data_IF_670830297215
#
_entry.id   IF_670830297215
#
_cell.length_a   1.000
_cell.length_b   1.000
_cell.length_c   1.000
_cell.angle_alpha   90.00
_cell.angle_beta   90.00
_cell.angle_gamma   90.00
#
_symmetry.space_group_name_H-M   'P 1'
#
loop_
_entity.id
_entity.type
_entity.pdbx_description
1 polymer ?
#
# COMPACT_ATOMS: atom_id res chain seq x y z
N UNK A 1 9.10 -17.09 6.56
CA UNK A 1 8.21 -16.46 7.53
C UNK A 1 6.59 -17.42 8.09
N UNK A 2 5.91 -17.08 6.68
CA UNK A 2 4.51 -17.95 6.65
C UNK A 2 4.94 -19.30 7.16
N UNK A 3 5.42 -20.05 5.45
CA UNK A 3 5.38 -21.43 5.89
C UNK A 3 6.49 -22.44 7.19
N UNK A 4 7.64 -21.07 7.87
CA UNK A 4 8.13 -21.55 9.07
C UNK A 4 7.29 -21.24 10.10
N UNK A 5 6.03 -20.40 10.12
CA UNK A 5 5.22 -20.68 11.18
C UNK A 5 4.15 -21.52 10.85
N UNK A 6 4.11 -22.31 9.97
CA UNK A 6 3.07 -23.25 9.67
C UNK A 6 2.03 -22.76 9.09
N UNK A 7 1.92 -21.38 8.63
CA UNK A 7 1.18 -20.89 8.15
C UNK A 7 0.93 -21.45 6.87
N UNK A 8 0.13 -22.07 6.43
CA UNK A 8 -0.75 -22.86 5.14
C UNK A 8 -1.55 -22.00 4.65
N UNK A 9 -2.67 -21.64 5.26
CA UNK A 9 -3.81 -20.55 4.62
C UNK A 9 -3.38 -19.34 4.54
N UNK A 10 -4.35 -18.72 3.48
CA UNK A 10 -4.44 -17.38 3.28
C UNK A 10 -4.18 -16.51 4.90
N UNK A 11 -3.47 -15.81 5.03
CA UNK A 11 -3.35 -14.35 6.02
C UNK A 11 -4.56 -13.33 5.46
N UNK A 12 -5.08 -13.12 6.29
CA UNK A 12 -6.08 -12.43 6.73
C UNK A 12 -5.92 -10.80 6.34
N UNK A 13 -4.51 -10.28 7.18
CA UNK A 13 -4.03 -8.80 6.80
C UNK A 13 -3.21 -8.88 7.42
N UNK A 14 -1.90 -8.17 6.77
CA UNK A 14 -0.99 -7.80 7.05
C UNK A 14 -0.68 -6.35 7.46
N UNK A 15 -0.50 -5.80 8.56
CA UNK A 15 -0.19 -4.75 8.64
C UNK A 15 1.22 -4.34 9.04
N UNK A 16 1.88 -2.98 8.08
CA UNK A 16 3.21 -2.70 8.22
C UNK A 16 2.98 -1.42 8.79
N UNK A 17 3.73 -0.91 10.09
CA UNK A 17 4.44 -0.08 10.67
C UNK A 17 6.15 -0.05 10.95
N UNK A 18 6.62 0.71 10.25
CA UNK A 18 8.19 0.28 10.63
C UNK A 18 8.85 1.67 10.02
N UNK A 19 8.09 2.27 10.19
CA UNK A 19 8.39 3.82 10.67
C UNK A 19 9.37 4.29 9.67
N UNK A 20 8.74 4.20 8.67
CA UNK A 20 9.59 4.30 7.02
C UNK A 20 9.85 3.41 6.38
N UNK A 21 10.53 2.18 6.90
CA UNK A 21 10.62 1.21 6.01
C UNK A 21 9.42 0.03 5.59
N UNK A 22 8.63 0.31 4.99
CA UNK A 22 7.59 -0.13 5.18
C UNK A 22 7.69 -0.15 3.58
N UNK A 23 8.04 0.18 2.64
CA UNK A 23 8.79 0.00 1.07
C UNK A 23 9.20 -1.23 0.83
N UNK A 24 10.35 -2.09 1.98
CA UNK A 24 11.74 -2.78 1.99
C UNK A 24 10.85 -3.85 2.56
N UNK A 25 9.63 -3.76 3.35
CA UNK A 25 9.08 -4.70 4.10
C UNK A 25 8.47 -5.84 2.76
N UNK A 26 7.69 -4.50 2.23
CA UNK A 26 6.75 -4.94 0.72
C UNK A 26 7.85 -5.35 -0.46
N UNK A 27 8.91 -4.81 -0.09
CA UNK A 27 9.74 -5.49 -1.43
C UNK A 27 10.26 -6.89 -1.30
N UNK A 28 10.69 -6.98 0.32
CA UNK A 28 10.84 -8.50 1.04
C UNK A 28 9.92 -9.53 1.49
N UNK A 29 8.85 -9.11 1.02
CA UNK A 29 7.06 -9.92 0.90
C UNK A 29 7.04 -10.02 -0.62
N UNK A 30 7.92 -9.18 -1.56
CA UNK A 30 7.32 -9.59 -2.83
C UNK A 30 6.65 -10.77 -3.04
N UNK A 31 7.29 -12.24 -3.25
CA UNK A 31 7.22 -13.15 -3.75
C UNK A 31 5.78 -13.80 -3.31
N UNK A 32 5.48 -13.19 -1.31
CA UNK A 32 3.75 -13.81 -0.86
C UNK A 32 3.17 -13.02 -1.47
N UNK A 33 3.32 -11.61 -1.65
CA UNK A 33 2.39 -10.51 -2.62
C UNK A 33 1.75 -11.69 -3.95
N UNK A 34 2.84 -11.94 -4.56
CA UNK A 34 2.67 -12.07 -5.97
C UNK A 34 1.48 -13.39 -5.79
N UNK A 35 2.34 -14.41 -5.22
CA UNK A 35 1.19 -15.68 -4.62
C UNK A 35 -0.03 -15.20 -4.40
N UNK A 36 -0.51 -14.19 -3.68
CA UNK A 36 -1.85 -13.49 -3.06
C UNK A 36 -2.07 -14.38 -2.13
N UNK A 37 -1.20 -14.26 -1.08
CA UNK A 37 -0.97 -15.39 0.37
C UNK A 37 -1.56 -14.35 1.68
N UNK A 38 -1.93 -13.43 1.33
CA UNK A 38 -1.91 -11.93 1.93
C UNK A 38 -3.77 -11.37 1.23
N UNK A 39 -4.38 -11.51 1.92
CA UNK A 39 -5.61 -11.20 1.37
C UNK A 39 -5.55 -9.53 0.91
N UNK A 40 -5.42 -8.63 2.27
CA UNK A 40 -5.28 -7.49 2.77
C UNK A 40 -3.88 -7.02 3.64
N UNK A 41 -3.45 -5.67 3.03
CA UNK A 41 -1.95 -5.86 3.39
C UNK A 41 -2.00 -4.14 3.47
N UNK A 42 -2.03 -3.56 4.56
CA UNK A 42 -1.98 -2.19 4.94
C UNK A 42 -0.59 -1.75 4.91
N UNK A 43 0.19 -0.64 4.76
CA UNK A 43 1.70 0.16 5.45
C UNK A 43 1.54 1.62 5.51
N UNK A 44 2.29 2.39 5.80
CA UNK A 44 2.34 3.47 6.44
C UNK A 44 3.09 4.07 4.98
N UNK A 45 2.89 5.90 4.93
CA UNK A 45 3.39 6.33 3.79
C UNK A 45 3.54 7.59 4.42
N UNK A 46 4.75 8.13 4.34
CA UNK A 46 5.28 9.65 5.27
C UNK A 46 6.46 10.16 4.84
N UNK A 47 6.66 11.36 5.92
CA UNK A 47 8.05 11.71 5.96
C UNK A 47 9.10 10.65 5.60
N UNK A 48 9.12 9.97 6.72
CA UNK A 48 10.37 8.22 7.02
C UNK A 48 10.26 7.35 5.43
N UNK A 49 9.61 7.80 4.18
CA UNK A 49 9.81 6.81 3.73
C UNK A 49 11.15 7.50 2.96
N UNK A 50 11.65 6.08 2.08
CA UNK A 50 10.89 4.42 2.62
C UNK A 50 12.49 4.13 3.82
N UNK A 51 12.98 4.99 3.97
CA UNK A 51 13.54 5.00 5.79
C UNK A 51 14.52 6.23 5.88
N UNK A 52 13.74 7.01 6.49
CA UNK A 52 14.21 8.35 6.74
C UNK A 52 15.21 9.10 7.43
N UNK A 53 16.00 8.20 7.56
CA UNK A 53 17.28 8.58 8.18
C UNK A 53 18.60 8.56 7.45
N UNK A 54 18.16 8.46 6.29
CA UNK A 54 19.37 8.18 5.15
C UNK A 54 19.47 9.83 4.70
N UNK A 55 18.97 10.65 5.33
CA UNK A 55 19.01 12.62 5.06
C UNK A 55 20.66 12.99 5.62
N UNK A 56 21.00 12.29 6.34
CA UNK A 56 22.33 12.61 7.52
C UNK A 56 23.39 11.58 7.46
N UNK A 57 23.53 10.55 6.52
CA UNK A 57 24.89 9.87 6.15
C UNK A 57 24.46 9.39 5.21
N UNK A 58 24.32 9.07 4.03
CA UNK A 58 24.51 8.21 2.92
C UNK A 58 23.44 8.71 2.01
N UNK A 59 24.60 9.28 0.98
CA UNK A 59 23.82 10.16 -0.28
C UNK A 59 22.58 9.96 -0.78
N UNK A 60 22.00 10.08 -1.58
CA UNK A 60 20.61 9.68 -2.16
C UNK A 60 19.76 8.52 -1.93
N UNK A 61 19.28 8.63 -1.13
CA UNK A 61 18.55 7.18 -1.37
C UNK A 61 17.93 6.85 -2.53
N UNK A 62 18.06 4.77 -2.97
CA UNK A 62 17.82 4.76 -4.46
C UNK A 62 16.09 5.06 -3.88
N UNK A 63 15.44 5.67 -5.20
CA UNK A 63 14.09 7.08 -4.59
C UNK A 63 13.33 5.84 -4.78
N UNK A 64 12.66 5.00 -3.77
CA UNK A 64 11.64 3.93 -3.92
C UNK A 64 10.27 4.81 -3.42
N UNK A 65 9.55 5.24 -4.81
CA UNK A 65 8.31 6.57 -4.93
C UNK A 65 7.27 5.39 -4.18
N UNK A 66 5.95 6.17 -3.69
CA UNK A 66 4.86 5.07 -3.62
C UNK A 66 4.63 4.72 -5.05
N UNK A 67 4.73 5.43 -6.07
CA UNK A 67 4.19 4.98 -7.60
C UNK A 67 4.30 4.28 -7.79
N UNK A 68 6.11 4.16 -7.91
CA UNK A 68 6.22 2.24 -8.14
C UNK A 68 5.90 1.36 -7.03
N UNK A 69 6.07 1.53 -6.17
CA UNK A 69 5.31 0.45 -5.25
C UNK A 69 3.96 0.36 -5.20
N UNK A 70 2.79 1.18 -5.56
CA UNK A 70 1.81 0.68 -6.53
C UNK A 70 1.49 0.16 -7.74
N UNK A 71 2.42 0.78 -8.59
CA UNK A 71 3.03 -0.03 -9.75
C UNK A 71 3.04 -1.58 -9.86
N UNK A 72 3.97 -2.01 -8.64
CA UNK A 72 4.14 -3.48 -9.19
C UNK A 72 3.37 -4.15 -8.11
N UNK A 73 2.60 -3.75 -7.23
CA UNK A 73 1.49 -4.32 -6.26
C UNK A 73 0.05 -4.34 -7.25
N UNK A 74 0.20 -3.23 -8.38
CA UNK A 74 -0.87 -3.64 -9.23
C UNK A 74 -0.96 -4.42 -10.74
N UNK A 75 0.33 -4.32 -11.33
CA UNK A 75 0.51 -5.16 -12.07
C UNK A 75 1.52 -6.48 -12.45
N UNK A 76 2.42 -6.72 -11.11
CA UNK A 76 2.89 -8.40 -10.71
C UNK A 76 2.18 -8.89 -9.70
N UNK A 77 1.64 -8.14 -8.40
CA UNK A 77 0.62 -8.86 -7.55
C UNK A 77 -0.83 -8.53 -7.51
N UNK A 78 -1.63 -8.01 -7.96
CA UNK A 78 -2.70 -8.13 -8.15
C UNK A 78 -3.52 -7.48 -7.23
N UNK A 79 -2.86 -6.36 -6.72
CA UNK A 79 -3.48 -6.16 -5.52
C UNK A 79 -3.66 -4.11 -5.83
N UNK A 80 -4.92 -3.67 -5.77
CA UNK A 80 -5.97 -2.77 -6.03
C UNK A 80 -5.59 -1.65 -4.65
N UNK A 81 -4.98 -0.52 -4.54
CA UNK A 81 -4.49 0.11 -3.30
C UNK A 81 -5.41 1.21 -3.05
N UNK A 82 -5.60 2.01 -1.71
CA UNK A 82 -6.32 3.38 -1.62
C UNK A 82 -5.72 3.83 -0.44
N UNK A 83 -5.51 5.41 -0.29
CA UNK A 83 -4.93 5.84 0.97
C UNK A 83 -6.48 5.46 1.53
N UNK A 84 -6.36 4.99 3.01
CA UNK A 84 -7.42 4.73 4.02
C UNK A 84 -8.02 6.31 4.78
N UNK A 85 -7.54 7.23 4.74
CA UNK A 85 -7.82 8.21 5.46
C UNK A 85 -7.21 9.55 4.63
N UNK A 86 -8.72 10.33 3.83
CA UNK A 86 -10.00 9.56 3.55
C UNK A 86 -9.59 8.44 2.25
N UNK A 87 -10.71 7.39 2.09
CA UNK A 87 -10.24 6.04 1.31
C UNK A 87 -10.29 6.97 -0.02
N UNK A 88 -9.17 6.69 -0.83
CA UNK A 88 -9.39 7.40 -2.21
C UNK A 88 -8.51 6.27 -2.98
N UNK A 89 -8.81 5.73 -4.09
CA UNK A 89 -7.89 5.02 -5.10
C UNK A 89 -7.31 5.53 -5.21
N UNK A 90 -5.72 4.73 -5.85
CA UNK A 90 -4.67 5.28 -5.51
C UNK A 90 -3.51 4.11 -6.66
N UNK A 91 -4.33 3.00 -7.08
CA UNK A 91 -3.32 2.11 -8.23
C UNK A 91 -4.22 2.59 -9.16
N UNK A 92 -3.31 2.12 -9.97
CA UNK A 92 -3.52 2.53 -11.93
C UNK A 92 -4.99 2.22 -12.60
N UNK A 93 -5.18 2.75 -13.06
CA UNK A 93 -5.01 4.33 -13.72
C UNK A 93 -5.20 5.48 -12.38
N UNK A 94 -5.79 5.17 -11.46
CA UNK A 94 -6.51 6.38 -10.46
C UNK A 94 -5.53 7.21 -10.13
N UNK A 95 -4.17 6.53 -9.86
CA UNK A 95 -2.61 7.49 -9.48
C UNK A 95 -2.43 8.73 -10.22
N UNK A 96 -2.40 9.82 -9.61
CA UNK A 96 -2.02 11.23 -10.42
C UNK A 96 -0.76 11.35 -9.33
N UNK A 97 0.00 12.18 -10.32
CA UNK A 97 1.46 12.19 -9.97
C UNK A 97 1.71 13.15 -8.73
N UNK A 98 0.48 13.74 -7.95
CA UNK A 98 0.34 14.94 -7.35
C UNK A 98 0.10 14.27 -6.02
N UNK A 99 -0.14 13.25 -6.14
CA UNK A 99 -0.34 12.56 -5.22
C UNK A 99 0.99 11.89 -3.87
N UNK A 100 1.80 12.11 -4.57
CA UNK A 100 3.34 11.72 -4.34
C UNK A 100 4.03 12.35 -3.41
N UNK A 101 3.20 12.45 -2.30
CA UNK A 101 3.39 13.61 -1.17
C UNK A 101 4.03 13.28 0.07
N UNK A 102 4.93 13.01 0.78
CA UNK A 102 5.52 12.04 1.85
C UNK A 102 4.39 12.77 3.14
N UNK A 103 3.67 12.83 2.72
CA UNK A 103 2.39 13.37 4.33
C UNK A 103 1.84 11.88 4.89
N UNK A 104 2.34 11.83 6.13
CA UNK A 104 2.06 11.07 7.18
C UNK A 104 0.64 10.04 6.74
N UNK A 105 0.14 8.95 5.96
CA UNK A 105 -0.91 8.31 5.23
C UNK A 105 -0.55 6.84 5.75
N UNK A 106 -2.26 5.67 5.59
CA UNK A 106 -1.95 4.91 5.42
C UNK A 106 -2.38 4.31 4.27
N UNK A 107 -1.91 3.51 3.73
CA UNK A 107 -2.06 2.52 2.18
C UNK A 107 -2.81 1.48 2.68
N UNK A 108 -4.19 1.17 2.02
CA UNK A 108 -5.16 -0.37 2.25
C UNK A 108 -5.10 -0.78 1.05
N UNK A 109 -4.47 -2.23 0.63
CA UNK A 109 -4.60 -2.85 -0.46
C UNK A 109 -5.46 -4.11 -0.26
N UNK A 110 -6.37 -4.72 -1.62
CA UNK A 110 -6.83 -5.92 -1.54
C UNK A 110 -6.42 -6.19 -2.99
N UNK A 111 -6.45 -7.78 -3.05
CA UNK A 111 -6.09 -8.56 -4.28
C UNK A 111 -7.54 -9.19 -4.80
N UNK A 112 -8.52 -9.73 -3.67
CA UNK A 112 -9.89 -10.40 -4.16
C UNK A 112 -10.75 -9.17 -4.65
N UNK A 113 -11.28 -9.79 -5.60
CA UNK A 113 -12.50 -8.60 -6.34
C UNK A 113 -13.55 -8.37 -5.15
N UNK A 114 -14.20 -8.82 -4.62
CA UNK A 114 -14.94 -8.78 -3.69
C UNK A 114 -14.84 -7.75 -2.61
N UNK A 115 -13.32 -7.79 -2.18
CA UNK A 115 -12.63 -6.57 -1.08
C UNK A 115 -12.13 -5.23 -1.71
N UNK A 116 -11.92 -5.69 -3.55
CA UNK A 116 -11.62 -4.27 -3.98
C UNK A 116 -12.97 -3.95 -4.21
N UNK A 117 -14.14 -4.35 -4.52
CA UNK A 117 -15.87 -4.06 -4.55
C UNK A 117 -15.76 -3.04 -3.52
N UNK A 118 -16.10 -3.89 -2.35
CA UNK A 118 -16.56 -2.91 -0.76
C UNK A 118 -15.80 -1.98 -0.96
N UNK A 119 -14.42 -1.88 -0.90
CA UNK A 119 -13.37 -0.45 -0.74
C UNK A 119 -13.70 0.67 -1.87
N UNK A 120 -13.67 0.19 -3.06
CA UNK A 120 -14.19 0.77 -4.19
C UNK A 120 -15.72 1.90 -3.80
N UNK A 121 -16.75 1.03 -3.74
CA UNK A 121 -17.98 1.58 -2.90
C UNK A 121 -18.21 2.28 -1.64
N UNK A 122 -17.15 1.89 -0.72
CA UNK A 122 -16.89 2.41 0.32
C UNK A 122 -16.26 4.31 -0.02
N UNK A 123 -15.24 4.13 -0.85
CA UNK A 123 -14.60 5.47 -1.39
C UNK A 123 -15.69 6.10 -2.08
N UNK A 124 -16.68 5.94 -2.86
CA UNK A 124 -17.59 6.31 -3.91
C UNK A 124 -18.66 6.61 -2.97
N UNK A 125 -19.10 6.53 -1.46
CA UNK A 125 -19.97 7.01 -0.44
C UNK A 125 -19.34 8.08 -0.03
N UNK A 126 -17.91 8.34 0.31
CA UNK A 126 -17.07 9.12 1.14
C UNK A 126 -16.58 10.18 0.17
N UNK A 127 -16.89 10.19 -1.05
CA UNK A 127 -16.87 11.23 -2.19
C UNK A 127 -18.06 11.60 -2.24
N UNK A 128 -19.17 11.08 -1.93
CA UNK A 128 -20.79 11.60 -2.61
C UNK A 128 -20.96 12.26 -0.97
N UNK A 129 -20.71 11.79 0.07
CA UNK A 129 -20.80 13.13 1.06
C UNK A 129 -20.36 14.22 1.28
N UNK A 130 -19.03 14.17 0.96
CA UNK A 130 -18.59 15.50 0.52
C UNK A 130 -18.68 16.33 -0.56
N UNK A 131 -19.88 16.12 -1.36
CA UNK A 131 -20.49 16.70 -2.41
C UNK A 131 -21.91 17.53 -1.79
N UNK A 132 -22.13 17.14 -0.98
CA UNK A 132 -23.29 17.31 0.04
C UNK A 132 -23.12 18.80 0.26
N UNK A 133 -23.64 19.97 0.15
CA UNK A 133 -23.26 20.96 1.08
C UNK A 133 -23.57 20.99 2.43
#
# INVERSE_FOLDING_TARGET
FLRSEGISEEVLLVEIDTEGHDAFVLAGMRQTLRRRRIRIVQFEYGGMWPAGWAKKQLGPPERVTLSETLQWLWSEAGYFCFFQSPLIPISPPCWQPKLEVRRWSNVLCAHRPRDIEVLTNASARQYAKRLRP
#
